data_IF_859864146209
#
_entry.id   IF_859864146209
#
_cell.length_a   1.000
_cell.length_b   1.000
_cell.length_c   1.000
_cell.angle_alpha   90.00
_cell.angle_beta   90.00
_cell.angle_gamma   90.00
#
_symmetry.space_group_name_H-M   'P 1'
#
loop_
_entity.id
_entity.type
_entity.pdbx_description
1 polymer ?
#
# COMPACT_ATOMS: atom_id res chain seq x y z
N UNK A 1 17.20 6.11 6.23
CA UNK A 1 17.63 6.48 7.75
C UNK A 1 16.89 6.95 8.57
N UNK A 2 16.91 6.16 9.20
CA UNK A 2 15.80 6.85 10.47
C UNK A 2 16.45 7.73 11.58
N UNK A 3 15.69 8.50 11.55
CA UNK A 3 16.65 10.00 11.91
C UNK A 3 16.29 9.63 13.60
N UNK A 4 15.44 9.44 14.22
CA UNK A 4 15.09 9.39 15.31
C UNK A 4 15.63 8.32 16.18
N UNK A 5 16.48 8.13 17.34
CA UNK A 5 17.05 6.83 17.58
C UNK A 5 16.21 6.18 18.23
N UNK A 6 16.07 5.22 18.91
CA UNK A 6 15.15 3.98 19.48
C UNK A 6 15.26 4.47 20.93
N UNK A 7 16.20 5.40 21.45
CA UNK A 7 16.48 6.08 22.89
C UNK A 7 15.60 7.32 23.09
N UNK A 8 15.80 8.07 22.29
CA UNK A 8 14.59 9.34 21.95
C UNK A 8 13.24 8.91 22.21
N UNK A 9 12.62 7.48 21.37
CA UNK A 9 11.57 7.22 20.90
C UNK A 9 11.32 6.45 22.33
N UNK A 10 11.93 5.66 23.65
CA UNK A 10 11.72 4.94 25.13
C UNK A 10 11.10 5.92 25.57
N UNK A 11 12.41 7.62 25.66
CA UNK A 11 12.25 8.81 26.68
C UNK A 11 10.20 9.13 26.24
N UNK A 12 10.42 9.40 24.75
CA UNK A 12 8.95 9.92 24.53
C UNK A 12 7.74 9.05 24.89
N UNK A 13 8.05 7.99 25.22
CA UNK A 13 6.71 6.78 26.10
C UNK A 13 5.82 7.69 27.45
N UNK A 14 6.90 8.18 27.75
CA UNK A 14 6.47 9.34 29.27
C UNK A 14 5.00 10.08 29.18
N UNK A 15 4.68 10.59 27.26
CA UNK A 15 4.23 11.43 27.16
C UNK A 15 2.69 10.91 26.89
N UNK A 16 1.36 11.86 26.96
CA UNK A 16 0.24 11.25 26.71
C UNK A 16 0.34 10.98 24.84
N UNK A 17 1.02 12.60 24.00
CA UNK A 17 1.02 12.28 22.40
C UNK A 17 2.02 12.72 22.44
N UNK A 18 2.71 12.53 21.43
CA UNK A 18 3.85 13.40 20.51
C UNK A 18 3.47 13.60 19.06
N UNK A 19 3.70 14.99 18.65
CA UNK A 19 3.42 15.43 17.32
C UNK A 19 4.70 15.29 17.11
N UNK A 20 5.36 14.84 15.87
CA UNK A 20 6.50 14.80 14.91
C UNK A 20 5.98 15.95 13.47
N UNK A 21 6.95 17.59 13.94
CA UNK A 21 6.66 18.24 12.55
C UNK A 21 8.12 17.83 11.79
N UNK A 22 8.10 17.31 11.06
CA UNK A 22 9.68 16.57 10.23
C UNK A 22 9.42 17.45 8.72
N UNK A 23 10.32 17.59 8.42
CA UNK A 23 10.50 17.73 6.69
C UNK A 23 9.44 17.32 5.82
N UNK A 24 9.12 17.59 4.48
CA UNK A 24 8.61 16.28 4.20
C UNK A 24 9.45 15.03 3.65
N UNK A 25 10.57 15.42 3.39
CA UNK A 25 11.30 14.06 3.10
C UNK A 25 11.57 13.03 4.28
N UNK A 26 11.28 13.20 5.31
CA UNK A 26 11.15 12.53 6.41
C UNK A 26 9.87 11.83 6.51
N UNK A 27 9.14 12.02 6.48
CA UNK A 27 8.28 11.31 6.10
C UNK A 27 7.92 10.06 5.47
N UNK A 28 8.70 9.31 5.66
CA UNK A 28 9.12 8.31 4.79
C UNK A 28 8.40 7.41 5.79
N UNK A 29 7.60 6.55 4.55
CA UNK A 29 7.14 4.73 5.62
C UNK A 29 7.94 4.00 6.78
N UNK A 30 9.69 3.98 6.35
CA UNK A 30 10.10 3.26 7.14
C UNK A 30 10.19 3.97 8.93
N UNK A 31 9.95 5.42 8.72
CA UNK A 31 10.22 6.39 10.08
C UNK A 31 8.87 6.19 10.44
N UNK A 32 7.77 6.40 9.67
CA UNK A 32 6.62 6.37 10.24
C UNK A 32 6.20 4.79 11.33
N UNK A 33 6.86 3.98 10.26
CA UNK A 33 6.39 2.57 11.05
C UNK A 33 7.13 2.33 12.16
N UNK A 34 8.64 3.11 12.65
CA UNK A 34 9.34 3.08 13.73
C UNK A 34 8.75 3.86 14.81
N UNK A 35 8.49 4.63 14.42
CA UNK A 35 7.54 5.79 15.33
C UNK A 35 6.02 5.20 15.50
N UNK A 36 5.43 4.27 15.00
CA UNK A 36 4.25 3.97 15.26
C UNK A 36 4.26 2.74 16.02
N UNK A 37 5.65 2.12 15.36
CA UNK A 37 5.87 1.01 16.49
C UNK A 37 6.31 1.06 18.05
N UNK A 38 6.92 2.05 18.01
CA UNK A 38 6.98 2.69 19.71
C UNK A 38 6.40 3.08 20.71
N UNK A 39 5.43 4.16 19.58
CA UNK A 39 4.67 5.19 20.33
C UNK A 39 3.07 4.93 20.02
N UNK A 40 3.21 4.10 19.25
CA UNK A 40 1.40 3.35 18.80
C UNK A 40 0.81 4.58 18.61
N UNK A 41 -0.93 4.57 19.09
CA UNK A 41 -1.56 5.64 18.79
C UNK A 41 -1.53 7.07 19.50
N UNK A 42 -0.77 7.33 20.42
CA UNK A 42 -0.14 8.62 20.93
C UNK A 42 1.33 9.01 19.96
N UNK A 43 1.50 8.66 18.66
CA UNK A 43 2.06 9.51 17.79
C UNK A 43 1.22 10.24 16.53
N UNK A 44 1.56 11.24 16.56
CA UNK A 44 1.14 12.60 15.38
C UNK A 44 2.21 12.83 14.58
N UNK A 45 1.79 13.46 13.39
CA UNK A 45 2.81 13.88 12.57
C UNK A 45 1.85 15.59 11.79
N UNK A 46 2.69 16.68 11.55
CA UNK A 46 2.10 17.34 10.85
C UNK A 46 2.75 17.22 8.93
N UNK A 47 1.88 16.88 8.32
CA UNK A 47 1.98 16.60 6.68
C UNK A 47 1.63 17.99 5.90
N UNK A 48 2.83 19.10 6.70
CA UNK A 48 2.81 20.86 5.84
C UNK A 48 4.23 20.45 5.18
N UNK A 49 4.06 21.53 4.10
CA UNK A 49 5.36 21.83 3.23
C UNK A 49 6.12 22.48 4.21
N UNK A 50 5.51 23.44 5.01
CA UNK A 50 6.31 24.70 5.50
C UNK A 50 7.06 23.49 7.08
N UNK A 51 8.61 24.13 7.05
CA UNK A 51 9.52 23.70 8.24
C UNK A 51 9.28 24.62 9.48
N UNK A 52 9.02 24.08 10.31
CA UNK A 52 8.91 25.12 11.77
C UNK A 52 9.66 26.58 11.85
N UNK A 53 10.74 26.41 11.22
CA UNK A 53 11.52 27.73 11.39
C UNK A 53 10.97 28.82 9.98
N UNK A 54 10.31 28.01 8.61
CA UNK A 54 9.63 29.19 7.64
C UNK A 54 8.37 29.66 8.75
N UNK A 55 7.32 28.39 8.99
CA UNK A 55 6.58 28.94 9.66
C UNK A 55 6.42 29.92 10.72
N UNK A 56 7.99 30.36 11.67
CA UNK A 56 8.00 31.13 12.20
C UNK A 56 8.36 32.94 11.89
N UNK A 57 8.86 32.58 10.77
CA UNK A 57 9.72 33.79 9.51
C UNK A 57 8.37 34.29 8.63
N UNK A 58 7.37 33.53 8.84
CA UNK A 58 6.18 34.05 7.84
C UNK A 58 5.29 34.24 8.96
N UNK A 59 5.12 34.81 10.60
CA UNK A 59 4.44 34.89 11.00
C UNK A 59 3.42 34.10 11.61
N UNK A 60 3.31 32.69 10.90
CA UNK A 60 2.16 31.92 10.47
C UNK A 60 1.83 31.39 12.03
N UNK A 61 0.63 31.47 12.37
CA UNK A 61 0.10 30.81 14.31
C UNK A 61 0.19 29.46 13.97
N UNK A 62 1.10 28.86 14.92
CA UNK A 62 1.68 27.71 15.33
C UNK A 62 0.13 26.74 15.71
N UNK A 63 -0.17 27.20 16.06
CA UNK A 63 -1.43 26.53 17.18
C UNK A 63 -2.38 25.94 15.33
N UNK A 64 -2.54 26.36 15.04
CA UNK A 64 -3.42 26.54 13.50
C UNK A 64 -2.63 24.79 12.83
N UNK A 65 -1.01 25.20 12.98
CA UNK A 65 -0.64 23.89 12.01
C UNK A 65 -0.41 22.99 12.93
N UNK A 66 -0.29 22.86 14.34
CA UNK A 66 -0.34 21.52 15.31
C UNK A 66 -1.77 21.42 15.33
N UNK A 67 -3.07 21.73 14.97
CA UNK A 67 -4.40 21.37 15.40
C UNK A 67 -4.01 20.73 13.97
N UNK A 68 -3.53 20.24 12.81
CA UNK A 68 -3.67 19.51 11.75
C UNK A 68 -2.65 19.11 11.53
N UNK A 69 -2.31 18.12 13.08
CA UNK A 69 -1.68 17.08 13.04
C UNK A 69 -2.23 15.78 12.87
N UNK A 70 -2.16 14.90 12.05
CA UNK A 70 -2.29 13.91 12.00
C UNK A 70 -2.30 12.11 12.65
N UNK A 71 -2.61 11.32 12.92
CA UNK A 71 -2.36 10.06 13.54
C UNK A 71 -1.20 9.63 12.63
N UNK A 72 -0.39 8.76 13.10
CA UNK A 72 0.58 8.33 12.38
C UNK A 72 0.04 6.63 12.33
N UNK A 73 -0.83 6.46 11.76
CA UNK A 73 -1.42 5.24 11.95
C UNK A 73 -0.43 4.01 11.39
N UNK A 74 -0.28 2.85 12.23
CA UNK A 74 0.06 1.33 11.46
C UNK A 74 -0.98 1.09 10.58
N UNK A 75 -0.33 0.70 9.04
CA UNK A 75 -0.28 0.39 7.79
C UNK A 75 -1.76 -0.45 7.71
N UNK A 76 -1.97 -1.52 8.74
CA UNK A 76 -2.21 -2.78 8.99
C UNK A 76 -4.26 -2.26 9.20
N UNK A 77 -3.93 -1.47 9.58
CA UNK A 77 -6.00 -0.33 10.36
C UNK A 77 -6.03 0.64 9.04
N UNK A 78 -6.58 -0.02 8.09
CA UNK A 78 -7.24 1.07 6.79
C UNK A 78 -9.17 0.79 7.80
N UNK A 79 -9.29 2.37 7.15
CA UNK A 79 -10.86 2.03 7.09
C UNK A 79 -11.20 1.71 6.10
N UNK A 80 -12.98 1.89 6.01
CA UNK A 80 -13.26 1.78 4.72
C UNK A 80 -13.27 2.73 3.51
N UNK A 81 -13.53 3.50 4.84
CA UNK A 81 -13.70 5.28 3.67
C UNK A 81 -12.03 5.32 3.14
N UNK A 82 -10.87 4.61 3.58
CA UNK A 82 -9.33 4.82 2.15
C UNK A 82 -9.67 4.01 1.30
N UNK A 83 -11.09 3.01 1.24
CA UNK A 83 -10.69 2.25 0.08
C UNK A 83 -11.91 2.97 -0.95
N UNK A 84 -12.68 3.69 -0.54
CA UNK A 84 -13.84 4.68 -1.32
C UNK A 84 -13.66 5.25 -2.95
N UNK A 85 -12.33 5.38 -3.02
CA UNK A 85 -11.56 5.94 -4.44
C UNK A 85 -11.03 4.41 -5.17
N UNK A 86 -10.61 3.28 -4.68
CA UNK A 86 -10.02 2.67 -5.14
C UNK A 86 -11.26 1.39 -5.69
N UNK A 87 -12.36 1.48 -4.75
CA UNK A 87 -13.59 0.67 -5.02
C UNK A 87 -14.37 1.24 -5.99
N UNK A 88 -14.83 2.65 -5.85
CA UNK A 88 -15.07 3.27 -7.54
C UNK A 88 -14.21 2.99 -8.59
N UNK A 89 -12.80 3.03 -8.72
CA UNK A 89 -11.96 3.20 -10.14
C UNK A 89 -12.58 1.36 -10.23
N UNK A 90 -12.68 0.50 -9.69
CA UNK A 90 -12.92 -1.15 -10.02
C UNK A 90 -14.10 -0.68 -10.42
N UNK A 91 -15.41 -0.38 -10.03
CA UNK A 91 -16.63 -0.25 -10.59
C UNK A 91 -16.77 0.34 -11.60
N UNK A 92 -15.94 1.45 -11.76
CA UNK A 92 -16.32 2.16 -12.68
C UNK A 92 -15.15 1.40 -14.26
N UNK A 93 -14.58 0.66 -13.78
CA UNK A 93 -13.65 -0.19 -14.86
C UNK A 93 -13.39 -1.70 -14.68
N UNK A 94 -14.59 -2.13 -14.51
CA UNK A 94 -14.59 -3.78 -14.61
C UNK A 94 -13.87 -4.27 -15.24
N UNK A 95 -13.49 -3.84 -16.12
CA UNK A 95 -11.68 -4.61 -17.52
C UNK A 95 -10.55 -4.58 -16.45
N UNK A 96 -10.35 -3.84 -15.69
CA UNK A 96 -8.96 -3.67 -15.20
C UNK A 96 -8.98 -4.83 -14.07
N UNK A 97 -10.05 -5.29 -13.48
CA UNK A 97 -10.02 -6.66 -12.26
C UNK A 97 -10.45 -8.03 -13.15
N UNK A 98 -10.24 -7.97 -14.39
CA UNK A 98 -9.84 -9.17 -15.36
C UNK A 98 -8.73 -9.88 -15.84
N UNK A 99 -8.20 -10.54 -15.61
CA UNK A 99 -7.13 -11.29 -15.86
C UNK A 99 -6.78 -11.54 -16.96
N UNK A 100 -5.06 -11.46 -17.32
CA UNK A 100 -4.80 -12.04 -18.52
C UNK A 100 -5.69 -13.25 -19.25
N UNK A 101 -6.34 -12.92 -20.73
CA UNK A 101 -7.68 -13.85 -21.10
C UNK A 101 -6.69 -14.68 -21.41
N UNK A 102 -6.97 -15.94 -21.63
CA UNK A 102 -6.74 -17.10 -22.44
C UNK A 102 -6.85 -17.20 -24.19
N UNK A 103 -6.16 -17.12 -24.89
CA UNK A 103 -6.42 -16.80 -25.82
C UNK A 103 -5.98 -18.36 -26.96
N UNK A 104 -5.44 -19.49 -26.23
CA UNK A 104 -5.26 -21.04 -27.30
C UNK A 104 -6.52 -21.07 -26.43
N UNK A 105 -6.77 -21.34 -25.13
CA UNK A 105 -7.77 -21.79 -24.27
C UNK A 105 -9.19 -20.81 -23.93
N UNK A 106 -9.48 -20.33 -24.77
CA UNK A 106 -10.70 -19.44 -24.90
C UNK A 106 -12.14 -19.73 -24.40
N UNK A 107 -11.97 -21.05 -24.47
CA UNK A 107 -13.42 -21.12 -23.39
C UNK A 107 -13.17 -21.44 -21.90
N UNK A 108 -12.33 -21.21 -21.04
CA UNK A 108 -11.58 -20.86 -20.06
C UNK A 108 -12.15 -19.59 -19.52
N UNK A 109 -12.33 -18.35 -20.50
CA UNK A 109 -12.35 -17.38 -20.33
C UNK A 109 -14.06 -16.54 -19.69
N UNK A 110 -14.82 -17.92 -20.13
CA UNK A 110 -16.27 -17.94 -19.79
C UNK A 110 -16.17 -18.34 -18.03
N UNK A 111 -15.22 -19.26 -17.16
CA UNK A 111 -15.22 -19.41 -16.06
C UNK A 111 -14.21 -18.94 -15.37
N UNK A 112 -12.76 -18.59 -15.49
CA UNK A 112 -12.33 -18.36 -15.28
C UNK A 112 -11.57 -16.99 -15.34
N UNK A 113 -12.02 -16.24 -16.68
CA UNK A 113 -11.97 -14.84 -16.67
C UNK A 113 -10.39 -14.12 -16.50
N UNK A 114 -9.84 -15.37 -16.93
CA UNK A 114 -8.73 -15.00 -17.29
C UNK A 114 -7.75 -15.38 -15.91
N UNK A 115 -5.71 -15.27 -16.14
CA UNK A 115 -5.15 -15.20 -15.17
C UNK A 115 -5.03 -14.03 -14.58
N UNK A 116 -5.21 -13.71 -13.35
CA UNK A 116 -5.16 -12.42 -12.46
C UNK A 116 -3.46 -11.99 -12.22
N UNK A 117 -2.91 -11.04 -11.45
CA UNK A 117 -1.77 -11.00 -11.02
C UNK A 117 -2.60 -11.11 -9.41
N UNK A 118 -1.45 -11.90 -8.83
CA UNK A 118 -1.11 -12.11 -7.39
C UNK A 118 -2.46 -13.36 -6.93
N UNK A 119 -2.83 -13.71 -7.88
CA UNK A 119 -3.55 -15.24 -8.48
C UNK A 119 -2.59 -16.25 -8.10
N UNK A 120 -3.27 -17.53 -7.46
CA UNK A 120 -2.36 -19.32 -7.16
C UNK A 120 -2.99 -19.74 -8.08
N UNK A 121 -3.20 -20.38 -9.19
CA UNK A 121 -3.80 -21.48 -9.99
C UNK A 121 -3.30 -23.12 -9.35
N UNK A 122 -4.05 -23.72 -8.64
CA UNK A 122 -3.64 -25.14 -8.38
C UNK A 122 -4.63 -25.72 -9.55
N UNK A 123 -3.42 -26.85 -9.98
CA UNK A 123 -3.73 -28.01 -10.92
C UNK A 123 -3.86 -29.50 -10.36
N UNK A 124 -4.80 -30.03 -10.29
CA UNK A 124 -5.11 -31.20 -9.89
C UNK A 124 -5.68 -32.81 -10.46
N UNK A 125 -5.19 -33.86 -10.22
CA UNK A 125 -5.67 -34.71 -10.56
C UNK A 125 -4.74 -35.97 -10.63
N UNK A 126 -4.87 -36.95 -11.14
CA UNK A 126 -4.39 -38.44 -11.38
C UNK A 126 -2.83 -38.36 -12.25
N UNK A 127 -2.09 -39.23 -11.71
CA UNK A 127 -0.66 -39.11 -12.90
C UNK A 127 -1.36 -39.15 -14.48
N UNK A 128 -0.36 -38.46 -15.55
CA UNK A 128 -0.77 -39.09 -16.54
C UNK A 128 -1.64 -38.44 -17.32
N UNK A 129 -2.59 -37.70 -16.61
CA UNK A 129 -3.89 -36.78 -16.82
C UNK A 129 -3.12 -35.43 -17.73
N UNK A 130 -2.25 -35.42 -17.92
CA UNK A 130 -1.62 -34.18 -18.26
C UNK A 130 -1.82 -33.18 -17.71
N UNK A 131 -1.96 -32.36 -16.57
CA UNK A 131 -1.66 -31.32 -16.04
C UNK A 131 -0.53 -30.62 -16.09
N UNK A 132 0.98 -31.12 -15.89
CA UNK A 132 1.87 -30.19 -16.62
C UNK A 132 1.76 -29.98 -17.92
N UNK A 133 1.26 -30.82 -18.84
CA UNK A 133 1.14 -30.53 -20.14
C UNK A 133 0.23 -28.85 -19.86
N UNK A 134 -0.93 -29.25 -19.50
CA UNK A 134 -1.99 -28.05 -18.80
C UNK A 134 -1.33 -26.84 -18.66
N UNK A 135 -0.75 -26.89 -17.49
CA UNK A 135 0.11 -25.90 -16.87
C UNK A 135 1.07 -24.99 -17.87
N UNK A 136 1.90 -25.74 -18.52
CA UNK A 136 2.71 -25.73 -19.89
C UNK A 136 2.06 -24.74 -20.59
N UNK A 137 0.83 -25.15 -20.90
CA UNK A 137 0.52 -23.93 -22.24
C UNK A 137 -0.29 -23.13 -21.78
N UNK A 138 -1.04 -22.77 -20.81
CA UNK A 138 -1.57 -21.59 -19.82
C UNK A 138 -0.18 -20.86 -19.35
N UNK A 139 1.23 -20.81 -19.32
CA UNK A 139 2.36 -20.09 -19.11
C UNK A 139 2.77 -19.93 -20.74
N UNK A 140 2.56 -20.66 -21.64
CA UNK A 140 2.93 -20.09 -22.82
C UNK A 140 2.15 -19.15 -23.34
N UNK A 141 0.79 -19.35 -23.26
CA UNK A 141 -0.17 -18.50 -23.73
C UNK A 141 0.03 -17.05 -22.71
N UNK A 142 0.41 -16.91 -21.86
CA UNK A 142 0.51 -15.86 -20.78
C UNK A 142 1.70 -15.47 -21.42
N UNK A 143 2.69 -15.87 -21.75
CA UNK A 143 3.92 -15.31 -22.26
C UNK A 143 3.81 -14.74 -23.88
N UNK A 144 3.44 -15.31 -24.61
CA UNK A 144 3.22 -14.88 -25.74
C UNK A 144 2.16 -13.47 -26.18
N UNK A 145 1.58 -13.35 -25.03
CA UNK A 145 0.96 -12.21 -24.63
C UNK A 145 1.41 -10.72 -24.02
N UNK A 146 2.54 -11.03 -22.91
CA UNK A 146 3.03 -10.02 -22.56
C UNK A 146 4.84 -10.10 -23.52
N UNK A 147 5.04 -10.37 -24.39
CA UNK A 147 5.82 -10.04 -25.53
C UNK A 147 5.19 -8.52 -26.06
N UNK A 148 5.81 -7.45 -25.92
CA UNK A 148 5.79 -6.43 -26.90
C UNK A 148 5.63 -6.37 -28.35
N UNK A 149 4.66 -6.25 -28.60
CA UNK A 149 5.08 -5.92 -30.73
C UNK A 149 5.67 -4.60 -30.71
#
# INVERSE_FOLDING_TARGET
MCIISYEVLKFLKSFNSVTFWLSKELHTYENHNNISHCLKEKAFYIKDDLTALEALKRQIVLTDIINKQKPIKHKSIKKFTDYEDAISEDLNNPSSVEGVKWSTLSPLNTTLMGHREREITLLTGQSGVGKTTFACQLSLDICKQMIPK
#
